data_IF_795288328386
#
_entry.id   IF_795288328386
#
_cell.length_a   1.000
_cell.length_b   1.000
_cell.length_c   1.000
_cell.angle_alpha   90.00
_cell.angle_beta   90.00
_cell.angle_gamma   90.00
#
_symmetry.space_group_name_H-M   'P 1'
#
loop_
_entity.id
_entity.type
_entity.pdbx_description
1 polymer ?
#
# COMPACT_ATOMS: atom_id res chain seq x y z
N UNK A 1 -6.95 1.43 24.62
CA UNK A 1 -8.28 1.99 24.57
C UNK A 1 -9.37 0.86 24.28
N UNK A 2 -10.49 0.74 25.04
CA UNK A 2 -10.97 -0.08 24.65
C UNK A 2 -11.88 0.12 23.28
N UNK A 3 -12.57 -0.48 21.96
CA UNK A 3 -12.90 -0.53 20.80
C UNK A 3 -14.59 0.97 20.51
N UNK A 4 -15.15 1.06 21.81
CA UNK A 4 -16.03 1.89 21.95
C UNK A 4 -15.32 3.49 21.92
N UNK A 5 -14.25 3.18 22.66
CA UNK A 5 -13.59 4.90 23.03
C UNK A 5 -12.95 5.16 21.64
N UNK A 6 -12.61 4.38 20.95
CA UNK A 6 -11.90 4.73 19.09
C UNK A 6 -13.49 4.61 18.42
N UNK A 7 -14.21 4.36 18.76
CA UNK A 7 -15.49 4.38 17.43
C UNK A 7 -15.78 5.98 17.84
N UNK A 8 -16.22 5.92 19.57
CA UNK A 8 -17.02 7.26 19.78
C UNK A 8 -15.92 8.45 19.54
N UNK A 9 -14.56 8.14 19.40
CA UNK A 9 -13.57 9.09 18.81
C UNK A 9 -13.87 9.56 17.21
N UNK A 10 -14.07 8.24 16.35
CA UNK A 10 -14.09 8.40 14.62
C UNK A 10 -14.94 9.19 14.71
N UNK A 11 -16.23 8.83 15.40
CA UNK A 11 -17.91 9.76 15.02
C UNK A 11 -17.62 10.79 15.77
N UNK A 12 -17.10 11.75 16.05
CA UNK A 12 -16.58 12.82 17.26
C UNK A 12 -15.83 14.01 15.98
N UNK A 13 -14.99 13.26 15.01
CA UNK A 13 -14.22 13.87 14.47
C UNK A 13 -13.38 12.76 13.47
N UNK A 14 -14.32 12.32 12.17
CA UNK A 14 -13.98 11.99 11.31
C UNK A 14 -12.74 11.89 10.56
N UNK A 15 -12.63 13.16 10.31
CA UNK A 15 -11.22 13.83 9.40
C UNK A 15 -10.11 14.17 10.47
N UNK A 16 -10.24 14.07 12.11
CA UNK A 16 -8.90 14.21 12.39
C UNK A 16 -8.62 12.48 12.47
N UNK A 17 -9.36 12.18 13.00
CA UNK A 17 -9.26 10.26 12.90
C UNK A 17 -8.63 9.67 11.81
N UNK A 18 -8.93 9.77 10.93
CA UNK A 18 -8.49 9.68 9.04
C UNK A 18 -7.29 9.93 8.49
N UNK A 19 -6.89 11.41 9.14
CA UNK A 19 -5.52 12.01 8.66
C UNK A 19 -4.69 11.35 9.65
N UNK A 20 -5.02 10.94 11.43
CA UNK A 20 -3.92 10.39 12.32
C UNK A 20 -3.88 8.73 11.70
N UNK A 21 -4.17 8.38 10.77
CA UNK A 21 -4.22 7.46 10.36
C UNK A 21 -3.31 6.93 9.35
N UNK A 22 -3.66 8.04 8.32
CA UNK A 22 -2.87 8.41 7.48
C UNK A 22 -1.40 8.46 7.63
N UNK A 23 -1.06 9.06 8.92
CA UNK A 23 0.41 9.17 9.26
C UNK A 23 1.15 7.91 9.05
N UNK A 24 0.58 6.76 8.80
CA UNK A 24 1.06 5.00 8.93
C UNK A 24 1.63 5.02 7.61
N UNK A 25 1.86 5.84 6.47
CA UNK A 25 1.78 5.71 5.23
C UNK A 25 2.76 6.59 5.03
N UNK A 26 3.99 6.08 4.24
CA UNK A 26 4.99 6.99 3.39
C UNK A 26 4.28 7.33 2.22
N UNK A 27 3.82 8.84 2.41
CA UNK A 27 3.53 9.64 0.90
C UNK A 27 4.80 10.50 0.35
N UNK A 28 4.42 10.25 -1.24
CA UNK A 28 5.30 11.03 -1.98
C UNK A 28 4.60 12.74 -1.52
N UNK A 29 3.17 12.80 -1.55
CA UNK A 29 2.63 14.29 -1.16
C UNK A 29 1.45 13.87 -0.17
N UNK A 30 1.61 13.91 0.84
CA UNK A 30 0.55 13.50 1.75
C UNK A 30 -0.49 14.30 1.85
N UNK A 31 -1.82 13.77 1.93
CA UNK A 31 -2.73 14.20 1.79
C UNK A 31 -3.15 15.59 2.70
N UNK A 32 -3.95 16.42 2.35
CA UNK A 32 -4.15 17.67 2.85
C UNK A 32 -5.67 17.71 4.24
N UNK A 33 -6.51 16.23 3.53
CA UNK A 33 -7.72 16.15 3.97
C UNK A 33 -8.14 15.04 3.84
N UNK A 34 -9.16 13.86 4.47
CA UNK A 34 -9.43 12.57 4.67
C UNK A 34 -10.43 12.30 2.82
N UNK A 35 -11.83 13.78 3.60
CA UNK A 35 -12.65 13.11 2.76
C UNK A 35 -12.53 14.11 1.50
N UNK A 36 -13.13 14.52 0.10
CA UNK A 36 -13.17 14.98 -0.41
C UNK A 36 -14.59 15.00 -0.99
N UNK A 37 -15.91 15.69 -1.18
CA UNK A 37 -17.20 15.29 -1.17
C UNK A 37 -17.08 16.39 -3.28
N UNK A 38 -17.30 15.26 -3.85
CA UNK A 38 -17.45 15.79 -5.19
C UNK A 38 -18.85 16.14 -5.75
N UNK A 39 -20.02 16.03 -5.19
CA UNK A 39 -21.46 16.17 -5.29
C UNK A 39 -22.20 14.67 -5.78
N UNK A 40 -23.44 14.56 -5.97
CA UNK A 40 -23.80 13.22 -6.35
C UNK A 40 -23.72 12.49 -5.84
N UNK A 41 -23.81 12.31 -4.40
CA UNK A 41 -23.09 11.18 -3.32
C UNK A 41 -21.98 10.31 -4.04
N UNK A 42 -21.07 11.36 -4.16
CA UNK A 42 -19.50 10.59 -4.75
C UNK A 42 -19.15 11.53 -3.80
N UNK A 43 -18.12 10.75 -3.62
CA UNK A 43 -17.10 11.22 -2.16
C UNK A 43 -15.51 10.02 -2.73
N UNK A 44 -14.19 11.35 -2.45
CA UNK A 44 -13.19 10.66 -2.63
C UNK A 44 -12.43 10.44 -1.32
N UNK A 45 -11.33 9.96 -1.04
CA UNK A 45 -10.42 9.56 -0.28
C UNK A 45 -9.47 9.72 -0.56
N UNK A 46 -8.11 10.98 0.18
CA UNK A 46 -7.09 11.68 0.33
C UNK A 46 -6.69 12.11 -1.39
N UNK A 47 -7.54 12.59 -1.76
CA UNK A 47 -7.77 12.94 -3.79
C UNK A 47 -6.73 13.69 -3.84
N UNK A 48 -6.22 14.56 -3.61
CA UNK A 48 -5.11 15.76 -3.24
C UNK A 48 -3.36 14.68 -2.63
N UNK A 49 -3.48 13.74 -2.23
CA UNK A 49 -2.55 12.58 -2.28
C UNK A 49 -2.06 11.94 -3.35
N UNK A 50 -0.21 12.13 -3.26
CA UNK A 50 0.67 11.15 -4.09
C UNK A 50 1.32 9.73 -3.58
N UNK A 51 1.35 8.53 -3.93
CA UNK A 51 1.34 7.13 -2.83
C UNK A 51 1.97 6.64 -4.09
N UNK A 52 2.78 5.53 -3.82
CA UNK A 52 3.14 4.35 -4.36
C UNK A 52 2.85 3.35 -4.13
N UNK A 53 1.71 1.98 -4.32
CA UNK A 53 1.51 1.14 -3.04
C UNK A 53 2.42 -0.02 -3.14
N UNK A 54 2.95 -0.43 -3.77
CA UNK A 54 4.15 -1.04 -3.99
C UNK A 54 5.68 -0.26 -3.14
N UNK A 55 5.34 1.03 -2.91
CA UNK A 55 7.10 1.47 -2.22
C UNK A 55 6.54 1.13 -0.61
N UNK A 56 5.20 1.01 -0.40
CA UNK A 56 4.39 1.03 0.84
C UNK A 56 4.70 -0.73 1.28
N UNK A 57 4.15 -1.22 0.23
CA UNK A 57 4.13 -3.14 0.48
C UNK A 57 5.56 -3.44 0.54
N UNK A 58 6.30 -2.80 -0.21
CA UNK A 58 8.11 -3.60 -0.40
C UNK A 58 9.12 -2.55 0.00
N UNK A 59 9.25 -1.44 -0.59
CA UNK A 59 10.40 -0.96 -0.50
C UNK A 59 10.87 0.04 0.90
N UNK A 60 9.62 0.21 1.28
CA UNK A 60 9.94 0.98 2.74
C UNK A 60 10.37 0.25 3.67
N UNK A 61 9.87 -1.28 3.49
CA UNK A 61 10.53 -2.08 5.06
C UNK A 61 11.85 -2.58 4.01
N UNK A 62 12.54 -2.87 2.91
CA UNK A 62 13.65 -2.52 2.51
C UNK A 62 14.62 -1.90 3.51
N UNK A 63 14.35 -0.25 3.04
CA UNK A 63 15.07 0.95 3.07
C UNK A 63 15.06 1.29 5.44
N UNK A 64 13.82 0.74 5.46
CA UNK A 64 13.76 0.58 6.52
C UNK A 64 14.63 -0.47 7.91
N UNK A 65 15.82 -1.07 6.86
CA UNK A 65 16.69 -2.11 7.47
C UNK A 65 15.99 -3.61 7.70
N UNK A 66 15.07 -3.66 7.15
CA UNK A 66 14.14 -5.00 7.02
C UNK A 66 13.60 -6.00 5.77
N UNK A 67 15.05 -5.74 5.35
CA UNK A 67 15.60 -6.37 3.77
C UNK A 67 15.35 -7.90 3.88
N UNK A 68 16.26 -7.95 4.85
CA UNK A 68 16.34 -9.84 5.10
C UNK A 68 14.99 -10.12 5.90
N UNK A 69 13.83 -9.77 6.68
CA UNK A 69 12.57 -9.92 6.71
C UNK A 69 11.60 -10.75 5.84
N UNK A 70 11.42 -11.96 6.20
CA UNK A 70 10.45 -12.79 5.34
C UNK A 70 8.99 -12.10 5.32
N UNK A 71 9.22 -11.59 3.79
CA UNK A 71 8.00 -11.27 3.10
C UNK A 71 6.89 -12.43 3.37
N UNK A 72 7.32 -13.03 2.13
CA UNK A 72 6.39 -14.52 1.68
C UNK A 72 6.87 -15.51 1.74
N UNK A 73 5.90 -16.60 2.49
CA UNK A 73 6.02 -17.88 2.68
C UNK A 73 4.94 -18.74 2.15
N UNK A 74 5.58 -19.16 0.91
CA UNK A 74 4.95 -20.14 -0.24
C UNK A 74 4.52 -21.15 0.27
N UNK A 75 4.03 -21.91 0.71
CA UNK A 75 3.76 -23.10 0.88
C UNK A 75 2.52 -24.35 0.42
N UNK A 76 2.90 -24.99 -0.86
CA UNK A 76 1.98 -25.55 -1.33
C UNK A 76 2.12 -26.95 -1.13
N UNK A 77 1.34 -27.99 -0.35
CA UNK A 77 0.85 -29.22 0.17
C UNK A 77 0.76 -29.79 -1.14
N UNK A 78 -0.18 -29.28 -2.25
CA UNK A 78 0.02 -30.05 -3.18
C UNK A 78 1.44 -30.40 -4.04
N UNK A 79 1.72 -29.36 -4.18
CA UNK A 79 3.66 -29.75 -4.92
C UNK A 79 4.64 -30.23 -4.11
N UNK A 80 4.47 -29.98 -3.12
CA UNK A 80 5.35 -30.36 -1.38
C UNK A 80 6.39 -29.04 -1.19
N UNK A 81 6.08 -28.34 -2.19
CA UNK A 81 7.13 -26.73 -2.54
C UNK A 81 7.32 -25.76 -1.59
N UNK A 82 7.83 -25.79 -0.74
CA UNK A 82 8.15 -24.51 0.65
C UNK A 82 9.18 -23.46 0.07
N UNK A 83 8.90 -22.70 0.33
CA UNK A 83 9.69 -20.70 -0.22
C UNK A 83 9.55 -20.08 0.39
N UNK A 84 10.62 -19.23 0.67
CA UNK A 84 10.49 -18.12 1.78
C UNK A 84 11.02 -16.65 0.58
N UNK A 85 10.48 -15.94 0.97
CA UNK A 85 10.80 -14.72 -0.49
C UNK A 85 10.93 -13.58 0.93
N UNK A 86 12.01 -12.86 0.78
CA UNK A 86 12.79 -11.91 1.82
C UNK A 86 12.27 -10.53 1.25
N UNK A 87 11.84 -9.57 1.91
CA UNK A 87 11.39 -8.17 1.26
C UNK A 87 12.30 -7.62 0.27
N UNK A 88 13.73 -8.06 0.31
CA UNK A 88 14.85 -7.44 -0.42
C UNK A 88 14.77 -8.33 -1.57
N UNK A 89 14.57 -9.78 -1.69
CA UNK A 89 14.37 -10.52 -3.11
C UNK A 89 12.83 -9.81 -3.57
N UNK A 90 11.91 -9.81 -2.76
CA UNK A 90 10.51 -9.31 -3.29
C UNK A 90 10.91 -8.02 -4.32
N UNK A 91 11.34 -6.85 -3.88
CA UNK A 91 11.68 -5.85 -4.21
C UNK A 91 12.86 -6.58 -5.48
N UNK A 92 13.83 -6.97 -5.50
CA UNK A 92 14.29 -7.51 -6.79
C UNK A 92 13.77 -8.23 -7.86
N UNK A 93 12.41 -8.98 -7.30
CA UNK A 93 11.31 -9.88 -8.34
C UNK A 93 10.63 -8.80 -9.06
N UNK A 94 10.15 -7.65 -8.36
CA UNK A 94 8.81 -6.84 -8.46
C UNK A 94 9.31 -5.77 -9.53
N UNK A 95 10.76 -5.20 -8.90
CA UNK A 95 11.56 -4.18 -9.98
C UNK A 95 11.28 -4.81 -11.34
N UNK A 96 12.37 -5.94 -11.46
CA UNK A 96 12.40 -6.67 -12.84
C UNK A 96 11.05 -7.25 -13.10
N UNK A 97 9.96 -7.23 -12.69
CA UNK A 97 8.74 -7.78 -13.87
C UNK A 97 8.60 -6.51 -13.72
N UNK A 98 8.57 -5.36 -13.23
CA UNK A 98 7.91 -3.69 -13.51
C UNK A 98 8.51 -3.46 -15.01
N UNK A 99 10.26 -3.69 -15.05
CA UNK A 99 10.76 -3.45 -15.89
C UNK A 99 10.42 -3.99 -17.20
N UNK A 100 9.83 -5.31 -17.21
CA UNK A 100 10.05 -6.07 -18.26
C UNK A 100 8.46 -5.75 -18.94
N UNK A 101 7.42 -5.15 -17.62
CA UNK A 101 6.51 -4.57 -18.48
C UNK A 101 6.35 -3.90 -19.00
N UNK A 102 7.33 -2.55 -18.52
CA UNK A 102 7.60 -1.15 -19.19
C UNK A 102 7.76 -1.58 -20.74
N UNK A 103 8.78 -2.54 -20.73
CA UNK A 103 9.96 -2.69 -22.47
C UNK A 103 8.56 -2.97 -22.68
N UNK A 104 7.26 -3.99 -22.99
CA UNK A 104 6.05 -4.42 -23.15
C UNK A 104 4.83 -2.98 -23.42
N UNK A 105 5.35 -1.73 -23.27
CA UNK A 105 4.66 -0.53 -23.43
C UNK A 105 3.78 -0.46 -22.44
N UNK A 106 4.10 -0.88 -21.56
CA UNK A 106 2.60 -0.87 -19.98
C UNK A 106 2.98 0.51 -19.88
N UNK A 107 1.95 1.42 -19.69
CA UNK A 107 2.12 2.77 -18.92
C UNK A 107 1.20 3.08 -17.60
N UNK A 108 1.23 4.36 -16.95
CA UNK A 108 0.36 4.36 -15.90
C UNK A 108 -0.89 4.74 -16.70
N UNK A 109 -2.35 3.99 -16.25
CA UNK A 109 -3.43 3.96 -16.52
C UNK A 109 -4.28 2.81 -17.61
N UNK A 110 -2.85 1.93 -17.85
CA UNK A 110 -2.81 0.47 -18.24
C UNK A 110 -3.76 -0.17 -17.49
N UNK A 111 -4.21 -1.40 -18.11
CA UNK A 111 -4.87 -2.25 -17.31
C UNK A 111 -4.02 -4.23 -18.00
N UNK A 112 -4.14 -4.51 -17.01
CA UNK A 112 -3.05 -6.06 -16.77
C UNK A 112 -4.32 -7.29 -16.05
N UNK A 113 -4.49 -7.69 -16.83
CA UNK A 113 -4.92 -8.95 -16.40
C UNK A 113 -3.80 -10.03 -16.29
N UNK A 114 -4.01 -10.43 -14.65
CA UNK A 114 -3.49 -11.75 -14.03
C UNK A 114 -4.28 -13.07 -14.41
#
# INVERSE_FOLDING_TARGET
>A
MGYKAVYDGWKSDPEAFWMQAAEAIDWDRAPTRALFERGDHLYDWFADARVNTCYNAVDRHVHAGHGDRVAIIHDSPITGTKAQITFAELQSRTASLAGALRDKGVTKGDRVVI
#
